data_IF_329064409581
#
_entry.id   IF_329064409581
#
_cell.length_a   1.000
_cell.length_b   1.000
_cell.length_c   1.000
_cell.angle_alpha   90.00
_cell.angle_beta   90.00
_cell.angle_gamma   90.00
#
_symmetry.space_group_name_H-M   'P 1'
#
loop_
_entity.id
_entity.type
_entity.pdbx_description
1 polymer ?
#
# COMPACT_ATOMS: atom_id res chain seq x y z
N UNK A 1 25.32 -8.54 -0.35
CA UNK A 1 24.31 -8.71 0.06
C UNK A 1 23.33 -8.81 1.34
N UNK A 2 23.24 -7.71 2.35
CA UNK A 2 22.29 -7.70 3.38
C UNK A 2 20.83 -7.22 2.49
N UNK A 3 20.25 -8.70 1.88
CA UNK A 3 18.46 -7.90 2.21
C UNK A 3 17.87 -8.27 3.29
N UNK A 4 17.85 -7.18 4.38
CA UNK A 4 17.03 -7.85 5.66
C UNK A 4 16.08 -8.46 5.63
N UNK A 5 16.42 -9.48 6.36
CA UNK A 5 14.86 -10.29 6.60
C UNK A 5 13.56 -9.34 7.38
N UNK A 6 12.52 -9.47 6.66
CA UNK A 6 11.45 -9.69 7.69
C UNK A 6 10.61 -8.33 7.24
N UNK A 7 9.99 -8.39 5.88
CA UNK A 7 9.18 -8.19 5.63
C UNK A 7 8.55 -8.93 4.02
N UNK A 8 7.06 -9.73 4.57
CA UNK A 8 6.78 -11.05 3.49
C UNK A 8 6.01 -9.54 2.60
N UNK A 9 7.10 -9.89 0.80
CA UNK A 9 6.52 -8.82 -0.27
C UNK A 9 5.19 -9.23 -0.95
N UNK A 10 4.10 -8.33 -0.30
CA UNK A 10 2.72 -8.86 -0.94
C UNK A 10 2.94 -8.62 -2.34
N UNK A 11 2.48 -9.03 -3.56
CA UNK A 11 2.07 -8.86 -4.41
C UNK A 11 0.44 -8.82 -4.87
N UNK A 12 0.31 -7.68 -5.36
CA UNK A 12 -0.96 -7.48 -5.67
C UNK A 12 -1.05 -6.50 -7.48
N UNK A 13 -2.20 -7.29 -8.28
CA UNK A 13 -2.41 -6.55 -9.26
C UNK A 13 -2.95 -5.09 -8.55
N UNK A 14 -2.42 -4.21 -9.57
CA UNK A 14 -2.51 -2.47 -9.70
C UNK A 14 -4.20 -2.49 -9.71
N UNK A 15 -4.41 -1.06 -10.15
CA UNK A 15 -5.96 -0.56 -10.04
C UNK A 15 -6.41 -0.74 -11.38
N UNK A 16 -5.51 -1.39 -12.47
CA UNK A 16 -5.92 -1.54 -13.82
C UNK A 16 -6.34 -2.67 -13.68
N UNK A 17 -5.41 -4.11 -12.78
CA UNK A 17 -5.18 -5.18 -12.62
C UNK A 17 -3.97 -6.07 -13.97
N UNK A 18 -3.84 -4.98 -14.71
CA UNK A 18 -2.34 -5.37 -15.30
C UNK A 18 -1.20 -5.34 -15.29
N UNK A 19 -0.99 -5.19 -13.81
CA UNK A 19 0.91 -5.44 -13.33
C UNK A 19 0.63 -5.91 -11.67
N UNK A 20 1.39 -6.92 -11.67
CA UNK A 20 1.73 -6.84 -10.11
C UNK A 20 2.50 -5.50 -9.27
N UNK A 21 1.94 -5.33 -8.77
CA UNK A 21 3.26 -4.43 -7.53
C UNK A 21 3.12 -4.58 -6.54
N UNK A 22 4.25 -3.93 -5.44
CA UNK A 22 4.03 -4.37 -3.91
C UNK A 22 3.14 -3.79 -3.40
N UNK A 23 2.64 -4.44 -2.71
CA UNK A 23 1.66 -4.06 -1.63
C UNK A 23 2.13 -2.87 -0.56
N UNK A 24 1.28 -1.89 -0.20
CA UNK A 24 1.93 -0.84 0.95
C UNK A 24 1.76 -0.99 1.87
N UNK A 25 2.50 -1.17 3.15
CA UNK A 25 2.95 -1.66 4.06
C UNK A 25 2.34 -0.77 5.78
N UNK A 26 1.59 -1.10 6.93
CA UNK A 26 1.49 -0.54 8.03
C UNK A 26 2.58 0.77 8.07
N UNK A 27 1.54 1.78 7.63
CA UNK A 27 2.11 3.39 7.92
C UNK A 27 3.08 3.55 6.67
N UNK A 28 2.80 2.65 5.87
CA UNK A 28 3.37 3.82 4.54
C UNK A 28 2.28 4.70 3.90
N UNK A 29 2.96 5.60 2.97
CA UNK A 29 2.06 6.51 2.47
C UNK A 29 1.74 5.85 1.15
N UNK A 30 0.17 6.17 1.14
CA UNK A 30 -0.48 5.75 -0.18
C UNK A 30 -1.06 6.64 -0.61
N UNK A 31 -1.50 6.62 -2.22
CA UNK A 31 -2.42 7.45 -2.62
C UNK A 31 -3.66 6.95 -3.57
N UNK A 32 -4.71 7.28 -4.74
CA UNK A 32 -5.39 6.52 -5.21
C UNK A 32 -5.17 5.38 -6.06
N UNK A 33 -3.56 5.34 -6.21
CA UNK A 33 -2.82 4.11 -7.35
C UNK A 33 -2.29 3.50 -6.55
N UNK A 34 -2.02 3.83 -5.46
CA UNK A 34 -1.10 2.37 -4.50
C UNK A 34 -2.45 1.32 -4.15
N UNK A 35 -1.68 0.47 -3.93
CA UNK A 35 -2.75 -0.68 -2.88
C UNK A 35 -1.75 -1.55 -1.52
N UNK A 36 -2.59 -0.84 -0.66
CA UNK A 36 -2.23 -1.38 0.91
C UNK A 36 -2.25 -2.66 0.52
N UNK A 37 -1.83 -3.22 1.87
CA UNK A 37 -1.87 -5.11 1.89
C UNK A 37 -2.78 -5.61 2.60
N UNK A 38 -3.67 -5.98 1.27
CA UNK A 38 -5.14 -6.92 1.76
C UNK A 38 -5.31 -7.54 2.49
N UNK A 39 -4.46 -8.73 3.07
CA UNK A 39 -4.01 -9.84 3.26
C UNK A 39 -3.84 -9.27 4.97
N UNK A 40 -3.13 -7.97 5.04
CA UNK A 40 -3.46 -7.51 6.36
C UNK A 40 -4.65 -6.67 6.87
N UNK A 41 -5.27 -6.73 5.86
CA UNK A 41 -6.56 -5.99 6.05
C UNK A 41 -6.31 -4.49 5.92
N UNK A 42 -5.05 -3.89 5.43
CA UNK A 42 -4.84 -2.52 5.37
C UNK A 42 -5.63 -2.18 4.27
N UNK A 43 -6.09 -0.78 4.66
CA UNK A 43 -6.63 0.24 3.25
C UNK A 43 -6.03 2.03 3.60
N UNK A 44 -6.24 2.69 2.20
CA UNK A 44 -5.32 3.93 2.48
C UNK A 44 -6.14 4.62 3.03
N UNK A 45 -5.83 5.44 4.14
CA UNK A 45 -6.88 6.04 5.10
C UNK A 45 -5.95 7.40 4.89
N UNK A 46 -7.28 8.39 4.02
CA UNK A 46 -6.83 9.80 3.77
C UNK A 46 -6.68 10.79 4.93
N UNK A 47 -7.42 10.51 6.07
CA UNK A 47 -7.72 11.18 7.14
C UNK A 47 -8.73 12.40 6.83
N UNK A 48 -8.00 13.42 6.97
CA UNK A 48 -9.15 14.94 7.34
C UNK A 48 -9.09 15.29 5.55
N UNK A 49 -10.68 15.40 5.42
CA UNK A 49 -10.86 15.43 3.92
C UNK A 49 -10.43 16.92 2.99
N UNK A 50 -9.63 17.60 3.75
CA UNK A 50 -8.52 18.34 2.90
C UNK A 50 -7.40 17.78 2.37
N UNK A 51 -7.02 16.61 2.50
CA UNK A 51 -5.62 16.14 2.13
C UNK A 51 -6.44 14.55 1.34
N UNK A 52 -6.90 14.97 0.38
CA UNK A 52 -7.62 13.93 -0.99
C UNK A 52 -6.58 13.12 -1.20
N UNK A 53 -4.98 13.85 -1.07
CA UNK A 53 -4.21 13.04 -2.38
C UNK A 53 -3.44 11.80 -2.07
N UNK A 54 -3.03 12.08 -0.57
CA UNK A 54 -2.01 11.49 0.44
C UNK A 54 -2.46 10.71 1.54
N UNK A 55 -2.65 9.53 1.51
CA UNK A 55 -3.20 8.54 2.87
C UNK A 55 -1.95 7.80 3.27
N UNK A 56 -2.50 6.83 4.84
CA UNK A 56 -1.69 6.41 5.14
C UNK A 56 -1.91 4.62 5.28
N UNK A 57 -1.45 3.80 5.07
CA UNK A 57 -2.00 2.38 5.23
C UNK A 57 -2.12 2.03 6.44
N UNK A 58 -3.40 1.39 7.07
CA UNK A 58 -4.31 1.61 8.00
C UNK A 58 -4.82 0.71 8.20
#
# INVERSE_FOLDING_TARGET
SAVDNANALILVPDTCGCCRVCAKQLGELCTERDVCDPHKGLYCDYGSPSNRRIGVCT
#
